data_IF_378545930230
#
_entry.id   IF_378545930230
#
_cell.length_a   1.000
_cell.length_b   1.000
_cell.length_c   1.000
_cell.angle_alpha   90.00
_cell.angle_beta   90.00
_cell.angle_gamma   90.00
#
_symmetry.space_group_name_H-M   'P 1'
#
loop_
_entity.id
_entity.type
_entity.pdbx_description
1 polymer ?
#
# COMPACT_ATOMS: atom_id res chain seq x y z
N UNK A 1 17.30 -4.13 1.44
CA UNK A 1 17.65 -5.48 0.49
C UNK A 1 18.80 -5.52 -0.31
N UNK A 2 19.47 -6.43 -1.32
CA UNK A 2 20.51 -7.04 -1.55
C UNK A 2 19.78 -6.32 -2.89
N UNK A 3 20.89 -6.05 -4.08
CA UNK A 3 20.60 -5.15 -5.60
C UNK A 3 20.51 -6.41 -6.63
N UNK A 4 19.48 -6.41 -7.53
CA UNK A 4 19.03 -7.86 -8.37
C UNK A 4 19.78 -6.29 -9.96
N UNK A 5 20.89 -7.74 -10.16
CA UNK A 5 21.67 -6.95 -11.43
C UNK A 5 21.58 -8.11 -12.52
N UNK A 6 21.14 -8.18 -13.71
CA UNK A 6 20.80 -8.84 -14.52
C UNK A 6 21.66 -8.13 -16.01
N UNK A 7 22.81 -8.93 -16.08
CA UNK A 7 23.86 -8.97 -17.10
C UNK A 7 23.59 -9.87 -18.48
N UNK A 8 22.81 -9.03 -19.91
CA UNK A 8 22.56 -9.74 -20.63
C UNK A 8 24.49 -9.62 -21.67
N UNK A 9 25.00 -10.90 -21.99
CA UNK A 9 26.27 -10.87 -22.14
C UNK A 9 25.49 -10.89 -23.67
N UNK A 10 26.27 -10.83 -24.31
CA UNK A 10 26.04 -10.45 -26.11
C UNK A 10 26.55 -12.38 -26.71
N UNK A 11 25.56 -12.60 -27.43
CA UNK A 11 26.28 -14.05 -28.18
C UNK A 11 24.73 -14.84 -28.35
N UNK A 12 24.57 -15.01 -29.66
CA UNK A 12 23.47 -15.28 -30.30
C UNK A 12 22.18 -16.97 -29.57
N UNK A 13 21.28 -16.66 -29.67
CA UNK A 13 20.21 -17.53 -29.54
C UNK A 13 20.50 -19.24 -29.71
N UNK A 14 20.74 -19.52 -28.12
CA UNK A 14 20.54 -21.51 -28.01
C UNK A 14 20.65 -21.04 -26.24
N UNK A 15 19.44 -21.80 -25.96
CA UNK A 15 18.80 -22.10 -24.32
C UNK A 15 19.86 -21.49 -23.60
N UNK A 16 20.17 -20.01 -23.57
CA UNK A 16 20.92 -19.44 -22.47
C UNK A 16 20.74 -20.21 -21.11
N UNK A 17 21.14 -20.23 -20.25
CA UNK A 17 20.90 -20.36 -18.71
C UNK A 17 20.85 -18.52 -18.10
N UNK A 18 19.71 -18.43 -17.83
CA UNK A 18 19.68 -16.93 -17.43
C UNK A 18 20.37 -16.80 -15.76
N UNK A 19 21.31 -16.43 -15.95
CA UNK A 19 22.33 -15.96 -14.65
C UNK A 19 22.09 -14.96 -13.87
N UNK A 20 21.06 -14.80 -12.48
CA UNK A 20 20.59 -13.79 -11.69
C UNK A 20 21.73 -13.96 -10.63
N UNK A 21 22.57 -12.44 -10.29
CA UNK A 21 23.37 -12.15 -9.63
C UNK A 21 22.86 -11.80 -8.58
N UNK A 22 22.93 -11.67 -7.18
CA UNK A 22 22.90 -11.04 -5.41
C UNK A 22 23.49 -10.31 -5.49
N UNK A 23 23.67 -9.14 -5.39
CA UNK A 23 24.67 -8.20 -4.89
C UNK A 23 24.67 -7.76 -2.97
N UNK A 24 25.05 -8.34 -2.17
CA UNK A 24 24.49 -8.27 -0.66
C UNK A 24 25.36 -7.08 -0.20
N UNK A 25 26.05 -6.47 -0.87
CA UNK A 25 26.73 -5.11 -0.47
C UNK A 25 26.52 -4.30 -0.25
N UNK A 26 25.16 -3.97 -1.26
CA UNK A 26 24.09 -2.69 -1.43
C UNK A 26 22.95 -2.69 -0.82
N UNK A 27 22.18 -2.15 0.05
CA UNK A 27 21.19 -1.98 0.48
C UNK A 27 20.23 -1.32 0.29
N UNK A 28 19.14 -1.02 0.04
CA UNK A 28 18.04 -0.40 -0.78
C UNK A 28 17.11 -0.11 0.60
N UNK A 29 16.03 0.70 0.88
CA UNK A 29 14.95 0.66 1.19
C UNK A 29 14.36 -0.48 1.98
N UNK A 30 13.90 -0.32 3.43
CA UNK A 30 13.22 -1.09 3.88
C UNK A 30 11.51 -1.57 2.83
N UNK A 31 11.25 -2.71 2.57
CA UNK A 31 9.70 -3.03 2.52
C UNK A 31 9.34 -3.38 3.14
N UNK A 32 7.74 -2.82 3.87
CA UNK A 32 7.20 -2.24 4.70
C UNK A 32 5.97 -3.61 4.57
N UNK A 33 5.44 -3.53 3.50
CA UNK A 33 4.64 -4.54 3.08
C UNK A 33 3.91 -4.13 1.59
N UNK A 34 3.26 -5.36 1.31
CA UNK A 34 2.49 -5.17 -0.44
C UNK A 34 0.81 -5.07 0.82
N UNK A 35 -0.36 -4.52 0.25
CA UNK A 35 -2.13 -4.79 0.56
C UNK A 35 -2.86 -4.22 0.09
N UNK A 36 -3.76 -2.99 0.58
CA UNK A 36 -4.71 -2.72 -0.22
C UNK A 36 -5.52 -1.63 0.80
N UNK A 37 -6.78 -1.12 0.27
CA UNK A 37 -7.20 -0.08 1.02
C UNK A 37 -8.34 -1.15 1.56
N UNK A 38 -9.19 -1.04 3.12
CA UNK A 38 -10.09 -1.57 3.56
C UNK A 38 -11.23 -0.77 3.40
N UNK A 39 -11.88 -0.37 2.63
CA UNK A 39 -13.12 0.61 2.04
C UNK A 39 -14.21 0.29 3.35
N UNK A 40 -15.18 0.63 3.14
CA UNK A 40 -16.48 0.04 3.84
C UNK A 40 -16.82 -0.74 3.14
N UNK A 41 -17.03 -0.84 1.55
CA UNK A 41 -17.73 -1.81 0.88
C UNK A 41 -16.85 -2.71 1.05
N UNK A 42 -15.44 -3.04 1.12
CA UNK A 42 -14.70 -3.69 1.43
C UNK A 42 -14.77 -5.01 3.02
N UNK A 43 -14.68 -4.03 3.83
CA UNK A 43 -14.98 -4.60 5.03
C UNK A 43 -17.01 -5.09 5.44
N UNK A 44 -17.20 -4.04 4.42
CA UNK A 44 -18.92 -4.85 4.54
C UNK A 44 -19.03 -6.22 3.62
N UNK A 45 -18.53 -6.72 3.05
CA UNK A 45 -18.33 -7.64 1.76
C UNK A 45 -17.67 -8.91 2.84
N UNK A 46 -16.57 -8.33 3.84
CA UNK A 46 -15.68 -9.38 4.54
C UNK A 46 -16.49 -9.42 5.84
N UNK A 47 -17.17 -8.92 6.42
CA UNK A 47 -18.30 -9.16 7.56
C UNK A 47 -19.81 -10.07 7.13
N UNK A 48 -20.06 -9.66 5.68
CA UNK A 48 -21.39 -10.33 5.45
C UNK A 48 -21.01 -11.65 4.58
N UNK A 49 -19.50 -12.40 4.70
CA UNK A 49 -19.16 -13.32 4.32
C UNK A 49 -18.94 -14.34 6.03
N UNK A 50 -18.35 -13.01 7.05
CA UNK A 50 -18.21 -14.11 8.53
C UNK A 50 -19.71 -14.18 8.54
N UNK A 51 -20.46 -13.86 8.35
CA UNK A 51 -22.39 -13.83 8.91
C UNK A 51 -22.50 -15.28 8.38
N UNK A 52 -22.41 -14.98 7.04
CA UNK A 52 -23.07 -16.21 6.05
C UNK A 52 -22.05 -17.46 6.24
N UNK A 53 -21.00 -17.81 6.37
CA UNK A 53 -20.34 -18.45 6.36
C UNK A 53 -18.89 -18.23 6.91
N UNK A 54 -18.81 -18.18 8.31
CA UNK A 54 -17.27 -17.77 9.08
C UNK A 54 -16.39 -18.52 8.39
N UNK A 55 -15.89 -19.97 8.30
CA UNK A 55 -15.12 -20.70 7.59
C UNK A 55 -14.48 -20.17 6.37
N UNK A 56 -15.07 -19.68 4.76
CA UNK A 56 -14.73 -19.04 4.47
C UNK A 56 -14.24 -17.59 4.59
N UNK A 57 -14.78 -17.15 5.90
CA UNK A 57 -14.06 -15.49 6.10
C UNK A 57 -12.36 -16.12 6.96
N UNK A 58 -12.63 -16.90 7.71
CA UNK A 58 -11.27 -16.94 8.12
C UNK A 58 -10.59 -17.68 7.64
N UNK A 59 -10.86 -18.39 6.22
CA UNK A 59 -9.77 -19.22 5.45
C UNK A 59 -9.48 -17.80 3.85
N UNK A 60 -10.26 -17.36 4.08
CA UNK A 60 -9.61 -15.79 3.03
C UNK A 60 -9.19 -14.88 3.96
N UNK A 61 -9.37 -14.66 5.27
CA UNK A 61 -8.32 -13.76 5.88
C UNK A 61 -6.91 -14.43 6.41
N UNK A 62 -6.49 -15.71 6.27
CA UNK A 62 -5.16 -17.03 6.30
C UNK A 62 -5.00 -16.32 5.07
N UNK A 63 -5.59 -16.85 3.93
CA UNK A 63 -5.01 -16.44 2.64
C UNK A 63 -4.38 -15.51 2.11
N UNK A 64 -4.90 -14.11 2.47
CA UNK A 64 -4.77 -12.78 2.03
C UNK A 64 -3.91 -12.25 3.22
N UNK A 65 -3.86 -12.36 4.83
CA UNK A 65 -2.74 -12.29 5.68
C UNK A 65 -1.79 -12.82 6.42
N UNK A 66 -2.12 -13.84 6.70
CA UNK A 66 -1.43 -15.12 7.02
C UNK A 66 0.12 -14.63 6.93
N UNK A 67 1.76 -13.98 8.08
CA UNK A 67 2.67 -13.78 7.72
C UNK A 67 3.66 -15.26 7.67
N UNK A 68 2.55 -15.99 8.06
CA UNK A 68 3.34 -17.72 8.07
C UNK A 68 3.90 -18.21 7.14
N UNK A 69 4.96 -18.63 7.16
CA UNK A 69 5.85 -18.94 5.89
C UNK A 69 5.45 -20.95 5.41
N UNK A 70 5.08 -20.65 4.71
CA UNK A 70 4.74 -22.24 3.67
C UNK A 70 3.37 -21.97 3.92
N UNK A 71 2.35 -21.03 4.43
CA UNK A 71 1.06 -21.02 4.60
C UNK A 71 0.01 -21.12 2.95
N UNK A 72 1.30 -20.75 2.11
CA UNK A 72 0.62 -20.66 0.69
C UNK A 72 -0.63 -19.14 1.06
N UNK A 73 -0.01 -18.26 1.41
CA UNK A 73 -0.50 -17.20 1.62
C UNK A 73 -0.51 -16.29 1.22
N UNK A 74 -0.75 -15.06 0.98
CA UNK A 74 -0.01 -13.73 0.17
C UNK A 74 0.33 -12.60 1.11
N UNK A 75 0.35 -13.31 2.26
CA UNK A 75 0.56 -12.29 3.51
C UNK A 75 0.58 -10.79 3.44
N UNK A 76 -0.11 -10.18 3.18
CA UNK A 76 -0.61 -8.85 3.33
C UNK A 76 -0.37 -8.07 4.46
N UNK A 77 0.78 -7.41 4.91
CA UNK A 77 0.93 -6.63 5.86
C UNK A 77 0.94 -5.00 5.84
N UNK A 78 0.00 -4.39 4.89
CA UNK A 78 -0.16 -3.27 4.76
C UNK A 78 -1.45 -2.48 4.19
N UNK A 79 -2.30 -1.99 5.26
CA UNK A 79 -3.91 -1.82 4.82
C UNK A 79 -3.74 -0.55 5.33
N UNK A 80 -4.40 0.38 3.74
CA UNK A 80 -5.10 1.64 4.04
C UNK A 80 -6.41 1.39 4.70
N UNK A 81 -7.27 2.89 5.08
CA UNK A 81 -8.28 3.21 5.60
C UNK A 81 -8.72 4.33 5.67
N UNK A 82 -9.83 4.76 4.98
CA UNK A 82 -10.57 5.65 4.74
C UNK A 82 -10.89 6.08 6.04
N UNK A 83 -11.06 7.53 6.57
CA UNK A 83 -11.11 8.31 7.50
C UNK A 83 -12.76 9.19 7.05
N UNK A 84 -14.11 8.62 7.51
CA UNK A 84 -15.32 8.94 7.48
C UNK A 84 -15.45 8.33 5.84
N UNK A 85 -15.98 8.57 5.11
CA UNK A 85 -16.63 8.25 3.99
C UNK A 85 -16.07 8.66 2.66
N UNK A 86 -15.62 7.73 1.57
CA UNK A 86 -14.92 7.34 0.39
C UNK A 86 -16.02 7.09 -0.73
N UNK A 87 -15.78 7.26 -1.83
CA UNK A 87 -16.08 6.51 -3.17
C UNK A 87 -16.84 5.03 -2.68
N UNK A 88 -16.01 4.53 -2.18
CA UNK A 88 -16.63 3.03 -1.96
C UNK A 88 -16.86 2.90 -0.51
N UNK A 89 -18.42 4.17 -0.26
CA UNK A 89 -18.71 3.78 0.93
C UNK A 89 -20.21 3.90 0.77
N UNK A 90 -21.21 3.23 1.51
CA UNK A 90 -22.69 3.54 1.22
C UNK A 90 -23.74 4.42 1.19
N UNK A 91 -22.68 5.16 1.92
CA UNK A 91 -23.37 7.03 2.53
C UNK A 91 -22.52 7.63 2.60
N UNK A 92 -22.46 8.77 2.57
CA UNK A 92 -21.49 9.93 2.78
C UNK A 92 -21.60 10.36 4.56
N UNK A 93 -20.81 10.07 4.83
CA UNK A 93 -20.51 10.63 6.26
C UNK A 93 -18.97 11.32 6.72
N UNK A 94 -18.91 12.47 7.58
CA UNK A 94 -17.43 12.41 8.24
C UNK A 94 -18.10 11.85 10.01
N UNK A 95 -16.39 11.92 10.59
CA UNK A 95 -16.80 11.43 11.71
C UNK A 95 -17.27 13.01 13.07
N UNK A 96 -17.72 14.41 12.25
CA UNK A 96 -18.45 15.24 12.59
C UNK A 96 -18.75 15.95 11.83
N UNK A 97 -20.47 15.23 11.51
CA UNK A 97 -21.49 16.46 10.57
C UNK A 97 -22.41 17.09 11.35
N UNK A 98 -21.95 17.81 12.54
CA UNK A 98 -22.99 18.79 13.12
C UNK A 98 -22.29 19.93 12.59
N UNK A 99 -22.81 21.01 12.05
CA UNK A 99 -22.19 22.54 11.11
C UNK A 99 -21.86 23.63 12.73
N UNK A 100 -20.78 23.66 12.77
CA UNK A 100 -20.00 24.90 13.50
C UNK A 100 -19.48 24.17 14.76
N UNK A 101 -19.35 22.96 14.95
CA UNK A 101 -19.02 22.63 15.84
C UNK A 101 -17.54 22.42 16.13
N UNK A 102 -16.68 24.08 16.57
CA UNK A 102 -15.35 23.87 16.74
C UNK A 102 -14.90 23.66 17.82
N UNK A 103 -15.71 22.86 18.29
CA UNK A 103 -14.89 21.71 19.80
C UNK A 103 -15.02 20.50 20.03
N UNK A 104 -15.41 20.06 18.18
CA UNK A 104 -15.60 18.99 18.27
C UNK A 104 -16.12 18.15 18.93
N UNK A 105 -16.94 18.30 19.63
CA UNK A 105 -17.94 17.96 21.19
C UNK A 105 -19.06 16.83 20.41
N UNK A 106 -19.14 16.82 18.81
CA UNK A 106 -20.35 16.21 18.18
C UNK A 106 -19.17 14.71 17.44
N UNK A 107 -17.97 14.74 17.85
CA UNK A 107 -17.09 13.85 16.71
C UNK A 107 -17.46 12.84 17.78
N UNK A 108 -17.87 12.06 16.83
CA UNK A 108 -18.00 10.52 17.09
C UNK A 108 -17.29 9.44 16.25
N UNK A 109 -16.31 8.40 16.33
CA UNK A 109 -15.70 7.62 15.61
C UNK A 109 -16.85 6.31 15.17
N UNK A 110 -17.69 6.63 15.93
CA UNK A 110 -18.70 4.94 15.79
C UNK A 110 -19.77 5.81 14.25
N UNK A 111 -19.55 7.00 13.81
CA UNK A 111 -20.16 7.28 12.12
C UNK A 111 -19.67 6.16 11.57
N UNK A 112 -18.22 5.81 11.65
CA UNK A 112 -17.77 4.83 10.61
C UNK A 112 -18.68 3.34 11.22
N UNK A 113 -18.75 2.55 10.25
CA UNK A 113 -19.63 1.23 10.77
C UNK A 113 -18.29 0.37 10.98
N UNK A 114 -19.45 0.07 11.99
CA UNK A 114 -18.59 -1.18 13.25
C UNK A 114 -17.57 -2.27 12.67
N UNK A 115 -18.14 -2.64 11.50
CA UNK A 115 -17.67 -3.98 10.74
C UNK A 115 -16.38 -3.70 10.17
N UNK A 116 -16.13 -1.82 10.20
CA UNK A 116 -14.36 -1.34 9.42
C UNK A 116 -13.58 -2.22 10.49
N UNK A 117 -14.16 -1.89 12.07
CA UNK A 117 -13.18 -2.16 12.92
C UNK A 117 -12.97 -3.68 13.58
N UNK A 118 -13.64 -4.26 13.03
CA UNK A 118 -14.07 -5.72 13.66
C UNK A 118 -13.30 -6.19 12.70
N UNK A 119 -13.11 -5.52 11.58
CA UNK A 119 -12.55 -6.57 10.50
C UNK A 119 -11.08 -6.39 10.56
N UNK A 120 -10.73 -4.85 10.65
CA UNK A 120 -9.61 -4.62 11.00
C UNK A 120 -9.02 -5.57 12.84
N UNK A 121 -9.32 -5.42 13.75
CA UNK A 121 -9.31 -6.46 14.76
C UNK A 121 -8.77 -8.13 14.46
N UNK A 122 -10.08 -8.43 13.19
CA UNK A 122 -9.46 -9.89 12.88
C UNK A 122 -8.42 -10.13 12.25
N UNK A 123 -8.26 -8.81 10.83
CA UNK A 123 -6.85 -9.10 10.08
C UNK A 123 -5.51 -9.00 11.13
N UNK A 124 -5.71 -8.55 12.43
CA UNK A 124 -5.13 -8.14 13.40
C UNK A 124 -4.37 -9.71 14.31
N UNK A 125 -5.31 -10.14 14.62
CA UNK A 125 -5.37 -11.53 14.74
C UNK A 125 -4.69 -12.40 13.84
N UNK A 126 -4.91 -12.42 12.96
CA UNK A 126 -4.13 -13.38 11.13
C UNK A 126 -2.39 -12.99 11.57
N UNK A 127 -2.88 -11.33 11.56
CA UNK A 127 -1.33 -10.92 11.14
C UNK A 127 -1.09 -9.51 12.50
N UNK A 128 0.13 -10.30 13.21
CA UNK A 128 -0.24 -9.06 14.15
C UNK A 128 1.53 -7.80 14.16
N UNK A 129 1.74 -8.09 12.53
CA UNK A 129 2.57 -7.27 11.75
C UNK A 129 1.98 -6.23 10.99
N UNK A 130 0.47 -6.36 10.72
CA UNK A 130 -0.22 -5.52 10.42
C UNK A 130 0.41 -3.72 10.47
N UNK A 131 0.50 -3.29 9.72
CA UNK A 131 0.42 -1.74 9.51
C UNK A 131 -0.90 -1.07 8.85
N UNK A 132 -1.51 -0.28 9.87
CA UNK A 132 -2.78 0.53 9.24
C UNK A 132 -2.09 1.94 9.15
N UNK A 133 -2.94 2.52 7.94
CA UNK A 133 -2.30 3.73 7.32
C UNK A 133 -3.78 4.62 7.06
N UNK A 134 -4.20 5.42 7.75
CA UNK A 134 -5.47 6.22 7.90
C UNK A 134 -5.62 7.78 7.07
N UNK A 135 -6.71 7.81 6.22
CA UNK A 135 -6.17 9.00 5.24
C UNK A 135 -8.33 9.42 5.15
N UNK A 136 -8.22 10.73 5.14
CA UNK A 136 -9.42 11.33 4.39
C UNK A 136 -9.80 12.00 3.55
N UNK A 137 -10.89 11.41 2.74
CA UNK A 137 -11.18 11.86 1.59
C UNK A 137 -11.77 13.06 1.40
N UNK A 138 -12.04 13.85 2.46
CA UNK A 138 -12.76 14.91 2.72
C UNK A 138 -12.65 15.53 4.15
N UNK A 139 -12.43 16.78 4.59
CA UNK A 139 -13.08 17.20 5.59
C UNK A 139 -14.36 17.67 5.73
N UNK A 140 -14.57 17.66 7.16
CA UNK A 140 -16.45 17.42 7.12
C UNK A 140 -16.97 18.76 6.62
N UNK A 141 -18.03 19.03 5.68
CA UNK A 141 -18.95 20.00 4.87
C UNK A 141 -19.11 20.94 5.41
N UNK A 142 -19.04 21.22 6.98
CA UNK A 142 -18.98 23.06 6.98
C UNK A 142 -18.19 23.29 7.42
N UNK A 143 -16.50 22.27 6.98
CA UNK A 143 -15.69 23.08 7.49
C UNK A 143 -14.96 23.56 5.79
N UNK A 144 -15.46 23.39 4.64
CA UNK A 144 -15.13 23.67 3.50
C UNK A 144 -16.32 24.78 2.91
N UNK A 145 -15.70 25.55 1.59
CA UNK A 145 -16.53 26.91 0.92
C UNK A 145 -17.34 26.61 0.19
N UNK A 146 -17.64 24.84 -0.47
CA UNK A 146 -18.43 24.47 -0.66
C UNK A 146 -19.36 23.53 -0.62
N UNK A 147 -19.52 24.08 1.54
CA UNK A 147 -20.72 23.62 2.07
C UNK A 147 -21.12 22.05 1.72
N UNK A 148 -20.19 21.14 1.38
CA UNK A 148 -20.86 19.77 1.13
C UNK A 148 -19.17 18.64 0.98
N UNK A 149 -19.76 17.64 1.19
CA UNK A 149 -19.04 16.42 1.25
C UNK A 149 -18.11 16.63 0.27
N UNK A 150 -18.46 16.96 -1.04
CA UNK A 150 -18.05 17.00 -2.56
C UNK A 150 -16.93 18.23 -2.57
N UNK A 151 -16.24 17.94 -3.33
CA UNK A 151 -15.27 19.07 -3.72
C UNK A 151 -14.98 20.09 -2.89
N UNK A 152 -14.22 21.74 -3.76
CA UNK A 152 -14.02 22.69 -2.91
C UNK A 152 -12.89 22.79 -2.00
N UNK A 153 -12.50 23.84 -1.37
CA UNK A 153 -11.30 23.57 -0.21
C UNK A 153 -11.44 23.60 0.95
N UNK A 154 -10.63 23.76 1.73
CA UNK A 154 -10.67 23.46 3.58
C UNK A 154 -10.55 25.50 3.84
N UNK A 155 -11.53 25.99 4.35
CA UNK A 155 -11.68 27.15 4.73
C UNK A 155 -10.40 27.48 5.55
N UNK A 156 -9.17 28.44 5.91
CA UNK A 156 -8.51 28.84 6.46
C UNK A 156 -8.87 28.61 7.78
N UNK A 157 -9.94 29.81 8.13
CA UNK A 157 -10.79 29.43 9.98
C UNK A 157 -10.20 28.43 10.21
N UNK A 158 -10.41 27.26 9.72
CA UNK A 158 -11.11 25.65 10.31
C UNK A 158 -9.20 24.79 9.79
N UNK A 159 -8.16 25.09 9.19
CA UNK A 159 -7.08 24.47 9.45
C UNK A 159 -6.66 23.84 10.50
N UNK A 160 -6.71 24.69 11.99
CA UNK A 160 -6.72 24.16 13.31
C UNK A 160 -7.41 23.06 13.85
N UNK A 161 -8.95 23.09 13.54
CA UNK A 161 -9.57 22.56 13.99
C UNK A 161 -9.91 21.21 13.08
N UNK A 162 -9.43 21.43 12.04
CA UNK A 162 -9.55 20.09 11.16
C UNK A 162 -7.96 19.51 11.40
N UNK A 163 -6.97 19.86 11.95
CA UNK A 163 -5.84 18.57 12.70
C UNK A 163 -5.92 18.36 13.91
N UNK A 164 -7.58 18.83 14.27
CA UNK A 164 -7.57 18.22 15.85
C UNK A 164 -8.52 17.02 15.58
N UNK A 165 -9.23 17.63 13.96
CA UNK A 165 -10.19 16.69 13.83
C UNK A 165 -9.50 15.00 13.38
N UNK A 166 -7.85 15.39 12.82
CA UNK A 166 -7.61 14.64 12.27
C UNK A 166 -6.84 13.15 13.51
N UNK A 167 -6.58 14.41 14.55
CA UNK A 167 -6.04 14.01 15.94
C UNK A 167 -6.98 13.47 16.18
N UNK A 168 -8.07 13.40 16.98
CA UNK A 168 -9.21 12.71 17.16
C UNK A 168 -10.15 11.56 16.71
N UNK A 169 -9.32 11.73 15.59
CA UNK A 169 -9.34 10.04 14.54
C UNK A 169 -8.71 9.42 15.02
N UNK A 170 -6.99 9.66 14.94
CA UNK A 170 -6.75 8.91 15.21
C UNK A 170 -6.21 8.24 17.05
N UNK A 171 -6.81 9.03 18.00
CA UNK A 171 -7.63 8.75 18.93
C UNK A 171 -8.82 7.45 19.26
N UNK A 172 -9.09 8.04 18.09
CA UNK A 172 -10.66 7.23 18.10
C UNK A 172 -9.97 5.22 17.46
N UNK A 173 -9.18 5.54 16.76
CA UNK A 173 -8.85 4.21 16.28
C UNK A 173 -8.18 3.74 17.40
N UNK A 174 -7.38 4.17 18.28
CA UNK A 174 -6.27 3.87 18.90
C UNK A 174 -7.48 2.88 20.47
N UNK A 175 -8.39 4.06 20.74
CA UNK A 175 -9.43 3.11 21.43
C UNK A 175 -10.51 2.25 21.27
N UNK A 176 -10.38 1.94 19.70
CA UNK A 176 -11.09 0.69 18.97
C UNK A 176 -9.91 -0.54 19.32
N UNK A 177 -8.53 0.04 19.53
CA UNK A 177 -7.91 -1.16 19.48
C UNK A 177 -5.78 -1.09 18.41
N UNK A 178 -6.70 -0.22 17.44
CA UNK A 178 -5.85 -0.02 16.48
C UNK A 178 -5.06 1.03 16.83
N UNK A 179 -3.49 0.71 16.56
CA UNK A 179 -2.68 1.98 16.37
C UNK A 179 -2.47 2.20 15.23
N UNK A 180 -2.61 3.26 14.61
CA UNK A 180 -2.19 3.99 13.08
C UNK A 180 -0.51 4.13 12.94
N UNK A 181 -0.34 3.06 11.76
CA UNK A 181 1.53 3.06 11.80
C UNK A 181 1.29 4.95 10.74
N UNK A 182 0.37 5.07 10.40
CA UNK A 182 0.62 6.03 9.56
C UNK A 182 -0.90 7.21 9.13
N UNK A 183 -0.74 8.45 9.00
CA UNK A 183 -1.77 9.01 8.33
C UNK A 183 -1.07 9.58 7.56
N UNK A 184 -2.16 10.36 6.14
CA UNK A 184 -1.90 11.57 5.15
C UNK A 184 -3.41 12.39 5.52
N UNK A 185 -2.86 13.49 5.28
CA UNK A 185 -3.50 14.63 5.60
C UNK A 185 -4.78 14.90 4.61
N UNK A 186 -4.93 14.47 3.30
CA UNK A 186 -6.12 14.76 2.32
C UNK A 186 -5.91 13.46 1.22
N UNK A 187 -6.58 12.61 0.47
CA UNK A 187 -6.58 12.08 -0.37
C UNK A 187 -6.74 12.32 -1.67
N UNK A 188 -5.88 12.41 -2.15
CA UNK A 188 -5.82 13.41 -3.79
C UNK A 188 -6.11 14.74 -3.52
N UNK A 189 -5.26 14.98 -2.93
CA UNK A 189 -5.06 16.83 -2.61
C UNK A 189 -5.54 17.95 -3.93
N UNK A 190 -4.94 17.15 -5.44
CA UNK A 190 -5.26 18.19 -6.43
C UNK A 190 -6.47 17.75 -7.03
N UNK A 191 -7.21 16.76 -6.60
CA UNK A 191 -8.68 16.30 -7.25
C UNK A 191 -9.79 16.72 -6.55
N UNK A 192 -10.91 17.03 -7.30
CA UNK A 192 -12.19 16.70 -6.81
C UNK A 192 -13.31 16.42 -7.52
N UNK A 193 -14.24 16.12 -6.90
CA UNK A 193 -15.60 15.16 -7.03
C UNK A 193 -16.52 16.09 -6.60
N UNK A 194 -17.67 16.24 -7.62
CA UNK A 194 -19.13 16.12 -6.93
C UNK A 194 -19.87 15.06 -7.27
N UNK A 195 -19.49 14.10 -7.01
CA UNK A 195 -20.64 12.43 -6.66
C UNK A 195 -19.79 11.86 -5.50
N UNK A 196 -18.69 11.68 -4.79
CA UNK A 196 -18.39 11.57 -3.54
C UNK A 196 -17.38 12.66 -3.13
N UNK A 197 -17.04 12.16 -1.44
CA UNK A 197 -16.08 13.29 -0.88
C UNK A 197 -14.69 13.54 -1.25
N UNK A 198 -14.40 14.55 -1.73
CA UNK A 198 -13.30 15.17 -1.42
C UNK A 198 -12.83 16.80 -1.58
N UNK A 199 -11.88 16.88 -1.71
CA UNK A 199 -11.23 18.32 -1.00
C UNK A 199 -9.95 18.16 -1.75
N UNK A 200 -9.73 19.64 -2.37
CA UNK A 200 -8.34 20.34 -3.12
C UNK A 200 -7.50 21.39 -1.96
N UNK A 201 -6.32 20.53 -1.57
CA UNK A 201 -5.50 21.28 -0.91
C UNK A 201 -4.29 21.53 -1.58
N UNK A 202 -3.63 23.15 -1.29
CA UNK A 202 -2.60 23.08 -2.02
C UNK A 202 -1.13 22.82 -0.76
N UNK A 203 0.07 22.68 -1.58
CA UNK A 203 0.98 22.11 -0.67
C UNK A 203 1.14 23.04 0.70
N UNK A 204 0.84 24.68 0.63
CA UNK A 204 0.35 25.19 1.99
C UNK A 204 -0.06 24.92 2.52
N UNK A 205 -1.40 24.62 2.11
CA UNK A 205 -2.57 24.00 3.17
C UNK A 205 -2.50 23.19 3.82
N UNK A 206 -1.81 22.14 2.82
CA UNK A 206 -1.40 20.83 3.56
C UNK A 206 -0.51 20.51 4.52
N UNK A 207 0.55 21.72 4.36
CA UNK A 207 1.44 21.96 5.37
C UNK A 207 0.94 22.68 6.36
N UNK A 208 0.30 23.25 7.03
CA UNK A 208 -0.09 23.90 7.80
C UNK A 208 -1.03 23.33 8.55
N UNK A 209 -2.02 22.22 7.84
CA UNK A 209 -2.65 20.95 8.73
C UNK A 209 -1.77 20.38 9.64
N UNK A 210 -0.66 19.62 8.62
CA UNK A 210 0.53 18.61 8.76
C UNK A 210 1.02 19.07 9.92
N UNK A 211 1.52 20.34 10.22
CA UNK A 211 2.16 21.17 11.33
C UNK A 211 1.34 20.97 12.45
N UNK A 212 0.08 21.44 12.40
CA UNK A 212 -0.77 21.29 13.65
C UNK A 212 -1.04 20.22 13.95
N UNK A 213 -1.04 18.95 13.05
CA UNK A 213 -1.44 17.85 13.82
C UNK A 213 -0.23 17.37 13.96
N UNK A 214 0.88 17.58 13.41
CA UNK A 214 2.54 16.92 14.14
C UNK A 214 2.57 17.64 15.57
N UNK A 215 1.88 18.71 16.13
CA UNK A 215 2.28 19.50 17.04
C UNK A 215 1.14 19.06 18.28
N UNK A 216 0.16 18.48 17.89
CA UNK A 216 -0.78 17.50 18.46
C UNK A 216 -0.38 16.14 18.97
N UNK A 217 0.13 15.61 17.78
CA UNK A 217 0.92 13.87 18.30
C UNK A 217 2.15 13.92 19.36
N UNK A 218 2.73 15.06 19.26
CA UNK A 218 4.04 15.20 19.87
C UNK A 218 3.32 14.76 21.52
N UNK A 219 3.94 14.04 22.52
CA UNK A 219 3.96 13.96 23.93
C UNK A 219 2.39 12.92 23.59
N UNK A 220 1.63 12.79 22.91
CA UNK A 220 0.70 11.94 22.77
C UNK A 220 1.44 10.21 22.79
N UNK A 221 0.44 9.56 24.27
CA UNK A 221 0.68 8.38 24.21
C UNK A 221 0.53 6.95 22.86
N UNK A 222 1.62 6.94 22.24
CA UNK A 222 1.06 5.45 21.44
C UNK A 222 0.91 5.86 19.93
N UNK A 223 1.30 7.44 20.10
CA UNK A 223 0.07 8.51 18.60
C UNK A 223 1.50 9.12 18.39
N UNK A 224 2.73 9.72 19.12
CA UNK A 224 3.63 10.08 19.00
C UNK A 224 4.56 9.87 17.89
N UNK A 225 4.79 8.19 17.09
CA UNK A 225 5.45 7.58 16.63
C UNK A 225 5.09 7.56 15.16
N UNK A 226 3.48 8.12 15.30
CA UNK A 226 2.13 7.73 13.92
C UNK A 226 3.27 8.69 12.46
N UNK A 227 3.38 8.00 11.48
CA UNK A 227 4.12 8.55 10.29
C UNK A 227 2.82 9.94 9.59
N UNK A 228 3.77 10.78 9.32
CA UNK A 228 2.96 11.93 8.94
C UNK A 228 2.88 11.86 7.05
N UNK A 229 2.42 11.49 6.70
CA UNK A 229 2.81 11.34 5.12
C UNK A 229 1.93 12.46 4.39
N UNK A 230 2.75 12.46 3.20
CA UNK A 230 1.89 13.72 2.36
C UNK A 230 2.03 13.57 0.71
N UNK A 231 1.04 14.49 0.41
CA UNK A 231 0.45 14.12 -1.23
C UNK A 231 -0.05 13.68 -1.51
N UNK A 232 -0.06 12.01 -1.33
CA UNK A 232 -1.12 11.11 -1.79
C UNK A 232 -1.79 11.20 -3.21
N UNK A 233 -1.11 11.23 -4.28
CA UNK A 233 -1.97 11.74 -5.73
C UNK A 233 -0.64 10.91 -6.52
N UNK A 234 -1.36 11.36 -7.72
CA UNK A 234 -0.47 10.47 -9.25
C UNK A 234 1.22 11.22 -9.31
N UNK A 235 1.81 9.99 -9.75
CA UNK A 235 3.50 10.16 -10.22
C UNK A 235 3.73 10.85 -10.69
N UNK A 236 3.03 11.60 -12.05
CA UNK A 236 3.16 12.56 -13.15
C UNK A 236 3.13 13.66 -12.25
N UNK A 237 3.06 13.86 -11.17
CA UNK A 237 3.16 15.21 -10.07
C UNK A 237 4.34 15.18 -9.23
N UNK A 238 5.81 13.90 -9.56
CA UNK A 238 6.79 13.50 -8.39
C UNK A 238 7.36 15.15 -8.51
N UNK A 239 7.60 15.47 -9.56
CA UNK A 239 8.91 17.01 -9.50
C UNK A 239 7.73 18.13 -8.80
N UNK A 240 6.81 18.04 -8.78
CA UNK A 240 5.35 19.29 -8.30
C UNK A 240 5.34 19.24 -6.74
N UNK A 241 3.93 19.00 -7.17
CA UNK A 241 3.24 19.30 -5.39
C UNK A 241 4.74 18.56 -4.44
N UNK A 242 4.55 17.35 -4.40
CA UNK A 242 5.24 16.68 -3.04
C UNK A 242 6.80 17.36 -2.75
N UNK A 243 7.22 18.09 -4.04
CA UNK A 243 8.60 18.89 -3.85
C UNK A 243 8.62 20.26 -2.90
N UNK A 244 7.26 20.77 -3.38
CA UNK A 244 7.06 21.96 -2.81
C UNK A 244 6.45 21.59 -0.92
N UNK A 245 6.15 20.80 -0.95
CA UNK A 245 5.44 20.55 0.21
C UNK A 245 6.38 20.38 1.20
N UNK A 246 7.58 19.40 1.15
CA UNK A 246 9.12 19.38 1.34
C UNK A 246 9.67 20.37 1.41
N UNK A 247 9.47 21.13 0.82
CA UNK A 247 10.51 22.93 0.84
C UNK A 247 9.44 23.39 2.08
N UNK A 248 8.22 23.10 2.19
CA UNK A 248 7.93 24.25 3.21
C UNK A 248 7.61 23.87 5.02
N UNK A 249 7.61 22.45 4.54
CA UNK A 249 7.06 21.16 5.69
C UNK A 249 8.01 20.25 5.74
N UNK A 250 9.42 20.01 5.00
CA UNK A 250 9.86 18.79 5.10
C UNK A 250 10.31 18.54 6.50
N UNK A 251 10.40 18.95 7.58
CA UNK A 251 10.82 19.08 8.91
C UNK A 251 10.04 18.34 9.61
N UNK A 252 8.80 18.00 9.07
CA UNK A 252 7.38 17.16 9.74
C UNK A 252 6.72 15.69 8.87
N UNK A 253 6.88 15.99 7.57
CA UNK A 253 6.49 15.24 7.15
C UNK A 253 7.92 13.59 7.10
N UNK A 254 7.14 12.57 7.28
CA UNK A 254 8.13 11.26 7.35
C UNK A 254 8.19 11.33 5.55
N UNK A 255 7.66 11.06 5.14
CA UNK A 255 7.54 10.95 3.24
C UNK A 255 6.42 11.40 2.45
N UNK A 256 5.92 10.90 1.36
CA UNK A 256 5.17 11.28 0.13
C UNK A 256 4.25 9.66 0.07
N UNK A 257 3.29 9.79 -0.44
CA UNK A 257 2.76 8.70 -1.21
C UNK A 257 2.15 9.26 -2.59
N UNK A 258 2.33 8.27 -3.41
CA UNK A 258 1.61 8.01 -5.09
C UNK A 258 0.80 7.14 -4.86
N UNK A 259 0.27 7.56 -6.15
CA UNK A 259 -1.16 6.97 -6.76
C UNK A 259 -0.65 6.40 -8.07
N UNK A 260 -0.98 5.39 -9.13
CA UNK A 260 -0.95 4.91 -9.68
C UNK A 260 -1.71 5.15 -10.99
N UNK A 261 -2.63 6.59 -11.08
CA UNK A 261 -3.76 6.77 -12.44
C UNK A 261 -3.32 7.41 -13.20
N UNK A 262 -2.15 8.54 -13.02
CA UNK A 262 -1.07 8.85 -13.67
C UNK A 262 0.30 8.94 -13.89
N UNK A 263 1.05 8.89 -15.37
CA UNK A 263 2.49 9.12 -14.91
C UNK A 263 2.96 7.20 -14.58
N UNK A 264 4.20 7.09 -13.99
CA UNK A 264 4.68 6.22 -13.94
C UNK A 264 5.92 6.05 -12.70
N UNK A 265 5.68 4.90 -12.26
CA UNK A 265 6.58 4.69 -11.17
C UNK A 265 8.37 5.35 -10.72
N UNK A 266 9.18 5.40 -12.25
CA UNK A 266 9.92 5.91 -12.22
C UNK A 266 10.28 7.42 -12.28
N UNK A 267 9.11 7.66 -12.07
CA UNK A 267 8.89 9.49 -12.03
C UNK A 267 9.20 10.02 -10.36
N UNK A 268 8.77 8.77 -9.43
CA UNK A 268 9.18 8.79 -8.28
C UNK A 268 10.53 9.01 -7.89
N UNK A 269 11.72 8.76 -9.11
CA UNK A 269 12.87 8.90 -8.84
C UNK A 269 13.57 10.58 -8.57
N UNK A 270 12.69 11.00 -9.32
CA UNK A 270 12.81 12.54 -9.20
C UNK A 270 12.82 12.99 -7.47
N UNK A 271 11.75 12.66 -7.28
CA UNK A 271 11.34 13.14 -5.27
C UNK A 271 12.82 12.57 -4.81
N UNK A 272 12.78 11.23 -5.13
CA UNK A 272 13.47 10.72 -4.12
C UNK A 272 15.10 11.39 -4.50
N UNK A 273 15.95 12.28 -5.26
CA UNK A 273 16.81 12.66 -5.68
C UNK A 273 16.83 14.28 -5.14
N UNK A 274 15.59 14.43 -4.99
CA UNK A 274 15.88 15.94 -4.45
C UNK A 274 15.57 15.45 -2.95
N UNK A 275 14.70 14.53 -2.26
CA UNK A 275 14.85 14.55 -0.68
C UNK A 275 14.91 12.82 -0.51
N UNK A 276 16.55 12.76 -0.21
CA UNK A 276 16.85 10.93 -0.09
C UNK A 276 16.56 10.32 1.10
N UNK A 277 15.99 10.89 2.06
CA UNK A 277 16.12 10.98 3.48
C UNK A 277 14.30 10.59 3.86
N UNK A 278 13.87 10.81 2.71
CA UNK A 278 12.03 10.51 2.89
C UNK A 278 11.34 9.60 2.12
N UNK A 279 10.40 9.05 3.37
CA UNK A 279 9.09 7.95 2.84
C UNK A 279 9.12 8.30 1.74
N UNK A 280 9.03 7.21 0.54
CA UNK A 280 7.73 7.07 -0.44
C UNK A 280 7.04 5.81 -0.37
N UNK A 281 5.88 5.55 -0.56
CA UNK A 281 4.84 5.01 -0.65
C UNK A 281 3.70 4.79 -1.97
N UNK A 282 3.59 3.66 -2.74
CA UNK A 282 2.29 3.82 -3.47
C UNK A 282 1.08 3.31 -2.88
N UNK A 283 0.42 4.05 -2.34
CA UNK A 283 -0.98 3.85 -1.60
C UNK A 283 -2.11 3.89 -2.27
N UNK A 284 -2.17 3.69 -2.96
CA UNK A 284 -3.43 3.54 -4.45
C UNK A 284 -3.34 3.08 -5.54
N UNK A 285 -4.17 2.33 -6.07
CA UNK A 285 -3.90 1.74 -7.55
C UNK A 285 -5.09 1.27 -8.11
N UNK A 286 -6.17 0.88 -8.86
CA UNK A 286 -6.93 -0.12 -8.77
C UNK A 286 -6.91 -0.55 -10.78
N UNK A 287 -7.11 -1.70 -10.47
CA UNK A 287 -7.35 -2.68 -11.63
C UNK A 287 -9.17 -2.56 -12.25
N UNK A 288 -9.11 -2.30 -13.12
CA UNK A 288 -10.64 -2.61 -13.68
C UNK A 288 -11.51 -3.75 -14.44
N UNK A 289 -12.69 -3.77 -14.22
CA UNK A 289 -13.32 -5.32 -14.17
C UNK A 289 -13.43 -5.29 -16.18
N UNK A 290 -13.01 -6.23 -16.26
CA UNK A 290 -12.71 -6.64 -17.81
C UNK A 290 -11.59 -6.31 -18.40
N UNK A 291 -10.55 -6.17 -17.86
CA UNK A 291 -9.07 -5.90 -18.08
C UNK A 291 -8.03 -6.90 -17.39
N UNK A 292 -6.87 -7.20 -18.34
CA UNK A 292 -5.61 -8.37 -17.97
C UNK A 292 -4.50 -7.67 -17.46
N UNK A 293 -4.32 -8.77 -16.89
CA UNK A 293 -2.91 -9.09 -16.18
C UNK A 293 -1.91 -7.38 -16.57
N UNK A 294 -1.89 -7.68 -18.02
CA UNK A 294 -0.58 -7.23 -18.48
C UNK A 294 -1.33 -5.69 -18.52
N UNK A 295 -3.00 -5.16 -19.08
CA UNK A 295 -3.04 -3.92 -19.16
C UNK A 295 -3.02 -3.26 -17.87
N UNK A 296 -3.41 -3.73 -16.36
CA UNK A 296 -3.35 -3.23 -15.32
C UNK A 296 -2.37 -3.22 -13.90
N UNK A 297 -1.94 -4.34 -14.66
CA UNK A 297 -0.15 -4.66 -12.75
C UNK A 297 1.01 -4.22 -13.70
N UNK A 298 1.32 -5.21 -15.13
CA UNK A 298 2.35 -4.83 -16.11
C UNK A 298 2.90 -3.36 -16.77
N UNK A 299 1.70 -3.07 -17.49
CA UNK A 299 1.98 -1.69 -18.15
C UNK A 299 1.38 -0.43 -17.83
N UNK A 300 0.15 -0.86 -16.81
CA UNK A 300 -0.48 0.36 -16.50
C UNK A 300 -0.65 1.42 -17.25
N UNK A 301 -1.86 1.11 -18.57
CA UNK A 301 -2.41 1.64 -19.34
C UNK A 301 -3.04 2.22 -18.91
N UNK A 302 -2.64 3.78 -18.36
CA UNK A 302 -3.68 5.10 -18.19
C UNK A 302 -4.25 5.20 -19.79
N UNK A 303 -5.75 5.61 -20.11
CA UNK A 303 -5.93 5.45 -21.37
C UNK A 303 -5.85 7.11 -21.79
N UNK A 304 -5.60 7.89 -20.41
CA UNK A 304 -5.16 9.64 -21.08
C UNK A 304 -3.99 9.53 -21.79
N UNK A 305 -3.06 8.39 -22.28
CA UNK A 305 -1.46 8.38 -22.21
C UNK A 305 -1.24 8.18 -23.47
N UNK A 306 -1.70 7.98 -24.43
CA UNK A 306 -1.45 7.15 -26.00
C UNK A 306 -0.64 8.25 -26.44
N UNK A 307 0.83 7.62 -26.30
CA UNK A 307 1.58 8.70 -27.73
C UNK A 307 1.32 8.09 -29.14
N UNK A 308 1.45 8.98 -30.20
CA UNK A 308 0.61 8.56 -31.41
C UNK A 308 2.12 8.01 -32.23
N UNK A 309 3.27 7.62 -31.57
CA UNK A 309 3.76 6.96 -32.53
C UNK A 309 4.49 5.37 -31.87
N UNK A 310 4.47 4.20 -32.88
CA UNK A 310 4.80 3.15 -32.30
C UNK A 310 6.32 2.54 -32.21
N UNK A 311 7.08 3.72 -33.14
CA UNK A 311 8.85 3.20 -33.25
C UNK A 311 9.63 4.21 -32.11
N UNK A 312 10.34 3.68 -31.19
CA UNK A 312 11.26 3.64 -30.29
C UNK A 312 11.16 2.76 -29.24
N UNK A 313 11.86 1.36 -29.92
CA UNK A 313 11.87 0.20 -28.97
C UNK A 313 13.10 0.29 -27.59
N UNK A 314 13.56 1.39 -27.76
CA UNK A 314 15.02 1.50 -26.29
C UNK A 314 14.37 2.52 -25.12
N UNK A 315 13.68 2.81 -25.44
CA UNK A 315 12.97 3.70 -24.63
C UNK A 315 11.89 3.12 -23.86
N UNK A 316 11.02 2.39 -24.37
CA UNK A 316 9.66 1.99 -24.26
C UNK A 316 9.44 1.10 -23.12
N UNK A 317 10.83 0.19 -22.46
CA UNK A 317 10.90 -0.65 -21.70
C UNK A 317 10.55 0.01 -19.87
N UNK A 318 11.77 1.33 -20.15
CA UNK A 318 11.62 2.35 -19.06
C UNK A 318 10.34 3.19 -18.63
N UNK A 319 9.45 2.85 -19.19
CA UNK A 319 7.59 3.23 -19.03
C UNK A 319 6.56 2.03 -18.69
N UNK A 320 7.38 1.04 -18.46
CA UNK A 320 6.26 -0.40 -18.37
C UNK A 320 6.65 -1.19 -17.27
N UNK A 321 7.08 -0.48 -16.02
CA UNK A 321 7.32 -1.42 -15.06
C UNK A 321 6.31 -1.98 -14.53
N UNK A 322 5.99 -2.43 -13.59
CA UNK A 322 5.03 -3.79 -13.08
C UNK A 322 4.75 -2.21 -11.60
N UNK A 323 3.33 -1.82 -11.70
CA UNK A 323 3.30 -0.81 -10.54
C UNK A 323 3.21 -1.60 -8.78
N UNK A 324 3.41 -2.93 -8.59
CA UNK A 324 4.03 -3.80 -7.27
C UNK A 324 5.37 -3.24 -7.07
N UNK A 325 6.41 -4.11 -8.13
CA UNK A 325 7.35 -4.22 -8.55
C UNK A 325 8.28 -2.86 -8.49
N UNK A 326 7.61 -2.49 -9.74
CA UNK A 326 8.37 -1.32 -10.21
C UNK A 326 8.45 0.21 -9.21
N UNK A 327 7.04 0.16 -8.27
CA UNK A 327 7.18 1.21 -7.26
C UNK A 327 8.24 1.05 -6.23
N UNK A 328 8.42 -0.56 -6.08
CA UNK A 328 9.29 -0.78 -5.41
C UNK A 328 10.85 -0.61 -5.59
N UNK A 329 11.27 -1.16 -6.91
CA UNK A 329 12.24 -0.98 -7.51
C UNK A 329 13.05 0.45 -7.66
N UNK A 330 11.85 1.47 -7.65
CA UNK A 330 12.08 3.12 -7.59
C UNK A 330 11.96 3.57 -5.97
N UNK A 331 12.12 2.82 -5.39
CA UNK A 331 12.39 3.07 -3.78
C UNK A 331 11.12 3.51 -2.80
N UNK A 332 9.75 2.54 -3.32
CA UNK A 332 8.76 2.65 -2.81
C UNK A 332 8.88 1.74 -1.32
N UNK A 333 8.55 2.13 -0.15
CA UNK A 333 8.62 1.24 1.20
C UNK A 333 6.86 0.25 1.06
N UNK A 334 6.07 0.48 0.66
CA UNK A 334 4.86 -0.17 0.50
C UNK A 334 4.41 0.26 -0.85
N UNK A 335 3.74 -0.86 -1.17
CA UNK A 335 2.22 -0.66 -2.65
C UNK A 335 0.98 -1.46 -2.27
N UNK A 336 -0.06 -0.48 -2.30
CA UNK A 336 -0.81 -0.90 -1.95
C UNK A 336 -2.03 -0.98 -3.29
N UNK A 337 -3.03 -2.04 -3.37
CA UNK A 337 -3.95 -1.51 -4.23
C UNK A 337 -5.03 -1.05 -3.78
N UNK A 338 -6.33 -0.54 -4.41
CA UNK A 338 -7.36 0.23 -3.75
C UNK A 338 -8.10 -0.98 -3.19
N UNK A 339 -9.59 -1.51 -3.54
CA UNK A 339 -10.54 -1.96 -2.57
C UNK A 339 -9.66 -3.53 -2.47
N UNK A 340 -9.96 -4.27 -0.94
CA UNK A 340 -9.22 -5.34 -0.76
C UNK A 340 -10.13 -6.39 -1.01
N UNK A 341 -11.88 -5.98 -1.49
CA UNK A 341 -12.77 -6.42 -2.36
C UNK A 341 -13.83 -5.88 -2.53
N UNK A 342 -14.06 -6.43 -3.89
CA UNK A 342 -15.62 -6.07 -4.22
C UNK A 342 -16.25 -7.06 -4.99
N UNK A 343 -17.38 -6.81 -5.05
CA UNK A 343 -18.27 -7.77 -5.85
C UNK A 343 -18.10 -8.11 -7.20
N UNK A 344 -18.72 -9.28 -8.33
CA UNK A 344 -18.43 -9.21 -9.28
C UNK A 344 -18.63 -7.71 -10.31
N UNK A 345 -19.08 -6.82 -9.61
CA UNK A 345 -19.69 -5.49 -10.63
C UNK A 345 -19.06 -4.24 -9.80
N UNK A 346 -18.22 -4.68 -9.26
CA UNK A 346 -17.28 -3.39 -8.45
C UNK A 346 -17.77 -2.86 -7.70
N UNK A 347 -19.17 -3.54 -6.77
CA UNK A 347 -19.98 -2.79 -5.69
C UNK A 347 -19.80 -3.81 -4.32
N UNK A 348 -20.11 -3.14 -3.42
CA UNK A 348 -20.63 -2.02 -2.84
C UNK A 348 -19.80 -0.57 -3.18
N UNK A 349 -20.61 0.71 -3.61
CA UNK A 349 -19.70 1.76 -3.62
C UNK A 349 -21.55 2.64 -3.52
N UNK A 350 -20.82 4.52 -3.19
CA UNK A 350 -21.56 5.18 -3.11
C UNK A 350 -22.24 5.62 -4.09
N UNK A 351 -23.74 6.15 -3.96
CA UNK A 351 -24.96 5.92 -5.00
C UNK A 351 -24.58 7.20 -5.95
N UNK A 352 -24.37 6.99 -7.04
CA UNK A 352 -23.83 8.12 -7.90
C UNK A 352 -22.76 8.43 -8.63
N UNK A 353 -22.00 7.44 -7.58
CA UNK A 353 -20.69 7.40 -8.33
C UNK A 353 -20.64 6.16 -9.42
N UNK A 354 -20.08 7.17 -10.98
CA UNK A 354 -19.36 6.38 -12.34
C UNK A 354 -18.14 5.32 -11.36
N UNK A 355 -18.26 4.22 -12.70
CA UNK A 355 -16.58 3.66 -12.51
C UNK A 355 -15.77 4.57 -12.91
N UNK A 356 -14.89 4.92 -11.72
CA UNK A 356 -13.62 5.78 -11.27
C UNK A 356 -12.66 5.24 -12.36
N UNK A 357 -12.47 3.71 -12.11
CA UNK A 357 -12.00 3.03 -12.41
C UNK A 357 -11.42 2.69 -14.33
N UNK A 358 -12.37 3.60 -14.68
CA UNK A 358 -13.07 3.03 -16.40
C UNK A 358 -13.80 1.80 -16.47
N UNK A 359 -13.94 1.56 -17.61
CA UNK A 359 -14.68 0.23 -18.51
C UNK A 359 -15.85 -0.41 -17.58
N UNK A 360 -16.16 -1.37 -17.23
CA UNK A 360 -17.45 -2.03 -16.40
C UNK A 360 -17.20 -1.34 -14.93
N UNK A 361 -15.58 -1.33 -14.21
CA UNK A 361 -15.92 -1.08 -12.88
C UNK A 361 -14.72 -0.94 -12.12
N UNK A 362 -14.41 -1.05 -10.89
CA UNK A 362 -13.45 -1.45 -10.55
C UNK A 362 -13.23 -2.79 -9.72
N UNK A 363 -11.91 -3.27 -9.68
CA UNK A 363 -11.86 -4.75 -9.71
C UNK A 363 -10.66 -4.71 -7.96
N UNK A 364 -11.41 -4.85 -7.30
CA UNK A 364 -10.84 -5.86 -6.06
C UNK A 364 -9.21 -6.78 -5.45
N UNK A 365 -8.80 -6.98 -4.85
CA UNK A 365 -7.85 -7.82 -4.78
C UNK A 365 -8.85 -9.12 -5.04
N UNK A 366 -9.63 -8.90 -3.76
CA UNK A 366 -10.66 -10.29 -4.17
C UNK A 366 -12.32 -10.11 -4.67
N UNK A 367 -12.72 -10.94 -5.39
CA UNK A 367 -14.39 -11.08 -5.70
C UNK A 367 -14.69 -11.67 -4.69
N UNK A 368 -15.73 -11.19 -4.74
CA UNK A 368 -16.99 -11.67 -3.23
C UNK A 368 -18.15 -11.81 -4.08
N UNK A 369 -18.51 -13.33 -4.05
CA UNK A 369 -19.62 -13.66 -4.82
C UNK A 369 -20.72 -13.79 -3.89
N UNK A 370 -21.99 -13.30 -4.43
CA UNK A 370 -23.40 -13.66 -2.93
C UNK A 370 -23.84 -14.62 -2.50
N UNK A 371 -23.22 -15.23 -2.58
CA UNK A 371 -23.39 -16.80 -2.10
C UNK A 371 -22.40 -16.82 -1.02
N UNK A 372 -21.73 -16.06 -0.99
CA UNK A 372 -20.32 -15.92 0.31
C UNK A 372 -18.69 -16.58 -0.02
N UNK A 373 -19.05 -17.00 -1.25
CA UNK A 373 -17.51 -17.57 -2.11
C UNK A 373 -16.70 -16.51 -2.22
N UNK A 374 -15.73 -16.59 -2.65
CA UNK A 374 -14.25 -15.60 -2.52
C UNK A 374 -13.79 -16.33 -3.89
N UNK A 375 -12.87 -15.69 -4.91
CA UNK A 375 -11.61 -15.86 -5.54
C UNK A 375 -10.94 -14.68 -5.64
N UNK A 376 -9.20 -15.15 -5.57
CA UNK A 376 -8.64 -13.93 -6.14
C UNK A 376 -8.29 -13.37 -7.53
N UNK A 377 -8.69 -12.22 -7.41
CA UNK A 377 -8.21 -11.33 -9.03
C UNK A 377 -6.50 -11.31 -9.03
N UNK A 378 -6.18 -10.69 -10.34
CA UNK A 378 -5.01 -10.56 -10.94
C UNK A 378 -4.30 -9.44 -10.00
N UNK A 379 -4.68 -8.63 -9.43
CA UNK A 379 -4.37 -7.64 -7.91
C UNK A 379 -3.88 -8.15 -6.81
N UNK A 380 -4.27 -9.48 -6.46
CA UNK A 380 -3.60 -10.67 -5.46
C UNK A 380 -1.98 -10.97 -5.69
N UNK A 381 -1.15 -10.25 -5.35
CA UNK A 381 -0.34 -10.83 -4.70
C UNK A 381 0.31 -12.48 -4.92
N UNK A 382 0.92 -12.80 -5.64
CA UNK A 382 1.01 -14.40 -5.96
C UNK A 382 1.31 -14.91 -4.54
N UNK A 383 0.78 -15.95 -4.03
CA UNK A 383 1.49 -16.84 -2.48
C UNK A 383 2.55 -16.63 -2.32
N UNK A 384 3.23 -16.25 -1.37
CA UNK A 384 4.47 -15.94 -1.18
C UNK A 384 5.44 -14.77 -1.19
N UNK A 385 4.53 -13.80 -2.12
CA UNK A 385 5.13 -12.69 -2.61
C UNK A 385 5.63 -11.46 -1.49
N UNK A 386 4.78 -12.04 -0.28
CA UNK A 386 5.08 -10.53 1.33
C UNK A 386 6.34 -11.28 2.01
N UNK A 387 7.03 -12.64 1.29
CA UNK A 387 8.03 -12.67 1.73
C UNK A 387 9.10 -11.92 2.43
N UNK A 388 9.16 -11.13 1.58
CA UNK A 388 10.29 -10.29 1.94
C UNK A 388 10.20 -9.18 2.84
N UNK A 389 8.70 -9.06 3.70
CA UNK A 389 8.64 -7.80 4.76
C UNK A 389 8.91 -8.79 6.19
N UNK A 390 8.83 -9.66 6.04
CA UNK A 390 8.72 -10.63 7.29
C UNK A 390 10.84 -11.36 7.53
N UNK A 391 11.15 -11.27 5.97
CA UNK A 391 13.04 -11.13 6.23
C UNK A 391 13.63 -9.83 6.84
N UNK A 392 13.03 -8.56 6.22
CA UNK A 392 13.73 -7.61 6.61
C UNK A 392 13.54 -6.94 8.10
N UNK A 393 12.58 -7.77 9.15
CA UNK A 393 12.19 -7.68 10.50
C UNK A 393 12.74 -8.72 11.00
N UNK A 394 13.36 -9.81 10.65
CA UNK A 394 13.84 -10.66 11.27
C UNK A 394 15.36 -10.19 10.91
N UNK A 395 15.75 -9.70 10.41
CA UNK A 395 17.48 -9.29 9.87
C UNK A 395 17.69 -8.29 11.25
N UNK A 396 16.52 -7.08 10.96
CA UNK A 396 16.63 -6.11 12.20
C UNK A 396 16.25 -6.50 13.41
N UNK A 397 15.77 -7.61 14.24
CA UNK A 397 16.05 -8.16 15.76
C UNK A 397 17.02 -9.03 15.33
N UNK A 398 17.68 -9.71 14.43
CA UNK A 398 19.14 -9.99 14.34
C UNK A 398 20.69 -8.93 14.60
N UNK A 399 20.27 -8.07 14.63
CA UNK A 399 20.90 -6.87 14.52
C UNK A 399 20.78 -6.74 15.80
N UNK A 400 19.83 -6.28 17.04
CA UNK A 400 19.38 -6.04 18.01
C UNK A 400 20.23 -6.69 19.38
N UNK A 401 20.19 -7.83 18.87
CA UNK A 401 20.69 -8.83 19.59
C UNK A 401 22.24 -9.44 19.78
N UNK A 402 22.90 -9.05 18.83
CA UNK A 402 24.27 -9.16 18.66
C UNK A 402 25.26 -7.70 19.20
N UNK A 403 24.68 -6.87 20.15
CA UNK A 403 24.90 -5.97 20.93
C UNK A 403 25.19 -6.00 22.15
N UNK A 404 25.71 -7.17 22.87
CA UNK A 404 25.79 -6.95 23.90
C UNK A 404 27.90 -7.94 23.95
N UNK A 405 28.67 -6.90 24.97
CA UNK A 405 29.93 -7.81 24.95
C UNK A 405 30.62 -8.94 24.94
N UNK A 406 32.06 -9.47 24.63
CA UNK A 406 32.90 -8.94 24.87
C UNK A 406 34.22 -9.88 24.35
N UNK A 407 35.21 -9.28 23.98
CA UNK A 407 36.70 -9.90 23.69
C UNK A 407 37.15 -10.86 22.67
N UNK A 408 38.29 -10.74 22.22
CA UNK A 408 39.15 -11.61 21.18
C UNK A 408 39.43 -12.86 21.71
N UNK A 409 39.63 -13.78 21.54
CA UNK A 409 40.12 -15.13 21.79
C UNK A 409 41.48 -14.75 20.86
N UNK A 410 42.73 -15.87 21.69
CA UNK A 410 44.16 -15.33 21.38
C UNK A 410 44.68 -16.56 20.64
N UNK A 411 45.79 -16.59 19.99
CA UNK A 411 45.87 -16.98 18.51
C UNK A 411 46.08 -18.68 18.45
N UNK A 412 45.34 -19.62 19.48
CA UNK A 412 46.23 -20.91 19.34
C UNK A 412 44.48 -21.65 18.22
N UNK A 413 43.44 -20.96 18.16
CA UNK A 413 42.27 -21.79 17.54
C UNK A 413 42.38 -21.39 15.94
N UNK A 414 43.43 -21.12 15.38
CA UNK A 414 43.41 -20.56 14.09
C UNK A 414 43.89 -22.31 12.93
N UNK A 415 43.52 -23.02 13.54
CA UNK A 415 43.56 -24.78 13.21
C UNK A 415 42.09 -25.67 13.30
N UNK A 416 41.63 -25.49 12.39
CA UNK A 416 40.55 -26.72 12.45
C UNK A 416 39.57 -26.22 11.12
N UNK A 417 39.08 -26.81 10.04
CA UNK A 417 38.36 -26.43 8.78
C UNK A 417 37.38 -24.99 8.82
N UNK A 418 36.79 -24.18 7.99
CA UNK A 418 36.09 -23.32 7.75
C UNK A 418 34.49 -23.82 8.34
N UNK A 419 33.98 -23.86 9.16
CA UNK A 419 32.60 -23.26 9.80
C UNK A 419 31.44 -22.37 8.55
N UNK A 420 31.38 -23.16 7.39
CA UNK A 420 30.06 -21.88 6.29
C UNK A 420 28.99 -21.65 7.32
N UNK A 421 29.20 -20.14 6.88
CA UNK A 421 27.74 -19.06 7.40
C UNK A 421 26.50 -19.80 6.50
N UNK A 422 25.47 -19.74 7.59
CA UNK A 422 23.88 -20.14 7.39
C UNK A 422 23.84 -19.98 5.98
N UNK A 423 23.01 -20.51 5.19
CA UNK A 423 22.64 -20.33 3.66
C UNK A 423 20.81 -19.97 4.29
N UNK A 424 20.74 -18.79 3.61
CA UNK A 424 19.01 -18.32 3.39
C UNK A 424 19.29 -17.23 2.11
N UNK A 425 19.08 -17.75 1.12
CA UNK A 425 18.83 -16.87 -0.24
C UNK A 425 18.08 -17.70 -1.60
N UNK A 426 16.48 -17.01 -1.98
CA UNK A 426 15.89 -17.61 -2.93
C UNK A 426 15.74 -16.00 -3.36
N UNK A 427 15.50 -15.72 -4.76
CA UNK A 427 15.60 -15.34 -5.97
C UNK A 427 13.96 -14.24 -5.85
N UNK A 428 14.71 -13.15 -5.63
CA UNK A 428 13.56 -11.98 -6.57
C UNK A 428 12.85 -11.63 -7.58
N UNK A 429 13.39 -12.92 -8.69
CA UNK A 429 12.25 -13.00 -9.93
C UNK A 429 11.91 -14.15 -10.65
N UNK A 430 11.95 -15.54 -9.98
CA UNK A 430 11.41 -16.58 -10.95
C UNK A 430 9.82 -16.60 -9.31
N UNK A 431 9.74 -15.80 -8.80
CA UNK A 431 8.42 -16.01 -7.89
C UNK A 431 7.46 -15.03 -8.02
N UNK A 432 8.00 -13.94 -9.32
CA UNK A 432 6.94 -13.14 -9.46
C UNK A 432 6.56 -12.59 -10.94
N UNK A 433 7.12 -14.32 -12.31
CA UNK A 433 7.07 -14.05 -13.51
C UNK A 433 5.81 -15.39 -13.81
N UNK A 434 4.91 -15.40 -13.79
CA UNK A 434 4.15 -15.96 -14.90
C UNK A 434 3.63 -17.59 -15.26
N UNK A 435 2.69 -18.05 -15.50
CA UNK A 435 2.74 -19.42 -16.51
C UNK A 435 3.59 -19.07 -17.74
N UNK A 436 3.96 -20.14 -17.75
CA UNK A 436 4.86 -20.11 -18.80
C UNK A 436 4.12 -20.04 -20.18
N UNK A 437 4.72 -19.56 -21.08
CA UNK A 437 3.90 -19.11 -22.61
C UNK A 437 4.42 -20.35 -23.26
N UNK A 438 3.25 -21.82 -22.87
CA UNK A 438 2.96 -22.59 -23.56
C UNK A 438 1.89 -23.35 -23.70
N UNK A 439 1.38 -23.53 -25.06
CA UNK A 439 -0.24 -23.58 -25.23
C UNK A 439 -1.34 -24.05 -24.46
N UNK A 440 -1.86 -23.56 -24.06
CA UNK A 440 -3.27 -24.25 -23.22
C UNK A 440 -4.27 -25.01 -24.06
N UNK A 441 -4.02 -26.40 -23.94
CA UNK A 441 -4.60 -26.91 -22.85
C UNK A 441 -3.92 -28.16 -22.04
N UNK A 442 -3.56 -27.98 -20.66
CA UNK A 442 -3.29 -28.60 -19.54
C UNK A 442 -3.10 -28.56 -18.90
N UNK A 443 -3.52 -28.07 -17.61
CA UNK A 443 -2.91 -27.54 -16.07
C UNK A 443 -2.26 -28.13 -15.83
N UNK A 444 -0.74 -28.55 -15.83
CA UNK A 444 -0.11 -28.64 -15.18
C UNK A 444 1.30 -27.86 -13.64
N UNK A 445 1.14 -27.23 -12.97
CA UNK A 445 1.87 -26.53 -11.96
C UNK A 445 2.46 -27.34 -11.98
N UNK A 446 4.03 -27.11 -12.15
CA UNK A 446 5.54 -27.70 -11.83
C UNK A 446 5.86 -26.96 -10.63
N UNK A 447 6.02 -27.45 -9.17
CA UNK A 447 6.20 -27.05 -7.69
C UNK A 447 7.78 -27.41 -8.04
N UNK A 448 8.95 -26.83 -8.12
CA UNK A 448 10.28 -27.35 -7.50
C UNK A 448 10.18 -27.76 -5.75
N UNK A 449 9.73 -28.97 -5.66
CA UNK A 449 10.26 -29.60 -4.31
C UNK A 449 11.89 -29.89 -4.47
N UNK A 450 12.58 -29.05 -3.51
CA UNK A 450 14.01 -29.37 -3.20
C UNK A 450 14.20 -30.72 -2.15
N UNK A 451 14.46 -31.92 -2.29
CA UNK A 451 14.80 -32.63 -1.58
C UNK A 451 15.91 -32.51 -1.19
N UNK A 452 16.05 -32.36 0.35
CA UNK A 452 17.76 -32.45 0.81
C UNK A 452 18.55 -33.41 0.94
N UNK A 453 19.30 -33.21 0.22
CA UNK A 453 20.10 -34.57 -0.10
C UNK A 453 20.88 -34.89 1.67
N UNK A 454 20.50 -34.08 2.43
CA UNK A 454 21.32 -34.83 3.91
C UNK A 454 20.40 -34.99 5.07
N UNK A 455 18.47 -35.51 4.19
CA UNK A 455 17.75 -36.14 5.18
C UNK A 455 18.19 -38.29 5.36
N UNK A 456 19.47 -38.04 5.91
CA UNK A 456 19.43 -39.77 6.48
C UNK A 456 19.37 -39.45 7.82
#
# INVERSE_FOLDING_TARGET
MPALRIGLGSKPLGHSKLNVVLDDTREYQPVLGLGGTLTDSSAQLFSNIKTRNSRNYWEMLNYLFSPVEGANAAGLSYVRVPLGASDFSEKVYSYDDFDGDLCLNDFDIDYAPAYVFDVLKDIQAVNSMLRVHVVPWSPPAWMKDSGTAFGGFLKSQYIPIYAHYLFKSLQGFQKKGITPYAISVQNEPMYESNTHPSAKFTPQTEAQVGRALKDLMKGSAGLSNTKLIGFEHNWDQAGGYPSQLMQIAGDIFDGVAFHCFSGSAGEQDKFRAAYPDKEIYLTECSGTIGSDWWSDIKVNFSPLALPESPFNESYQWQKYTDMLIGSIEHNARAALMWNLALDGSGNPRLPGTGAKCGGAGCRGIVTVNSNGTWSVNQESPAPNATKFSSLNQILQRSKKSSATQQNPPSLDEILRCPTKPSIARRVLREDFMLPTLEDLPTAHTTTFAYQDPDAA
#
